data_IF_506768858382
#
_entry.id   IF_506768858382
#
_cell.length_a   1.000
_cell.length_b   1.000
_cell.length_c   1.000
_cell.angle_alpha   90.00
_cell.angle_beta   90.00
_cell.angle_gamma   90.00
#
_symmetry.space_group_name_H-M   'P 1'
#
loop_
_entity.id
_entity.type
_entity.pdbx_description
1 polymer ?
#
# COMPACT_ATOMS: atom_id res chain seq x y z
N UNK A 1 -6.83 19.04 -7.17
CA UNK A 1 -6.67 18.27 -8.00
C UNK A 1 -6.04 17.25 -7.72
N UNK A 2 -5.42 16.38 -6.96
CA UNK A 2 -4.19 15.89 -6.40
C UNK A 2 -4.78 14.01 -6.84
N UNK A 3 -4.32 13.90 -8.17
CA UNK A 3 -4.38 12.45 -8.80
C UNK A 3 -3.27 11.69 -7.89
N UNK A 4 -3.55 10.55 -7.39
CA UNK A 4 -2.61 9.81 -6.48
C UNK A 4 -1.46 9.42 -7.39
N UNK A 5 -0.58 9.84 -8.43
CA UNK A 5 0.34 9.74 -9.09
C UNK A 5 1.35 8.41 -7.77
N UNK A 6 1.22 7.56 -8.09
CA UNK A 6 2.23 6.40 -8.09
C UNK A 6 4.06 6.23 -8.70
N UNK A 7 4.49 5.97 -7.99
CA UNK A 7 6.14 5.29 -9.12
C UNK A 7 5.87 4.14 -9.27
N UNK A 8 6.70 4.03 -10.68
CA UNK A 8 6.34 2.78 -11.29
C UNK A 8 6.63 1.30 -10.66
N UNK A 9 7.45 1.59 -9.01
CA UNK A 9 7.37 0.70 -7.89
C UNK A 9 6.28 0.27 -7.14
N UNK A 10 5.77 1.33 -6.88
CA UNK A 10 4.56 1.52 -6.58
C UNK A 10 3.52 1.06 -6.88
N UNK A 11 3.26 1.26 -7.85
CA UNK A 11 2.20 0.46 -8.95
C UNK A 11 2.46 -1.11 -8.88
N UNK A 12 3.60 -1.65 -9.26
CA UNK A 12 3.86 -2.81 -9.24
C UNK A 12 3.61 -3.45 -8.11
N UNK A 13 4.05 -3.07 -6.56
CA UNK A 13 3.61 -3.10 -5.45
C UNK A 13 2.25 -3.51 -5.35
N UNK A 14 1.38 -2.42 -5.57
CA UNK A 14 -0.05 -2.45 -5.62
C UNK A 14 -0.80 -3.63 -6.13
N UNK A 15 -0.40 -3.67 -7.62
CA UNK A 15 -0.49 -5.01 -8.76
C UNK A 15 -0.46 -6.15 -7.62
N UNK A 16 1.07 -6.29 -6.93
CA UNK A 16 1.07 -7.12 -5.94
C UNK A 16 0.24 -7.59 -5.13
N UNK A 17 -0.16 -6.69 -4.12
CA UNK A 17 -0.91 -6.41 -3.16
C UNK A 17 -2.52 -7.18 -3.59
N UNK A 18 -2.77 -6.48 -5.15
CA UNK A 18 -4.44 -6.87 -5.37
C UNK A 18 -4.42 -8.63 -6.20
N UNK A 19 -3.08 -9.00 -6.17
CA UNK A 19 -3.33 -10.16 -6.88
C UNK A 19 -3.05 -11.01 -5.34
N UNK A 20 -2.30 -11.10 -4.57
CA UNK A 20 -2.26 -11.77 -3.24
C UNK A 20 -3.58 -11.87 -2.26
N UNK A 21 -4.50 -10.18 -2.16
CA UNK A 21 -5.36 -9.96 -1.85
C UNK A 21 -6.99 -10.92 -2.41
N UNK A 22 -6.73 -10.77 -3.87
CA UNK A 22 -7.45 -12.08 -4.90
C UNK A 22 -7.03 -13.09 -3.90
N UNK A 23 -6.17 -13.50 -4.23
CA UNK A 23 -5.95 -14.96 -3.99
C UNK A 23 -6.59 -15.69 -2.63
N UNK A 24 -6.21 -14.88 -1.70
CA UNK A 24 -6.98 -14.96 -0.15
C UNK A 24 -8.29 -15.08 -0.10
N UNK A 25 -9.07 -13.96 -0.81
CA UNK A 25 -10.40 -13.44 -0.40
C UNK A 25 -11.49 -14.18 -1.67
N UNK A 26 -10.81 -14.15 -2.70
CA UNK A 26 -11.21 -14.32 -4.10
C UNK A 26 -11.58 -13.11 -4.75
N UNK A 27 -11.88 -11.99 -4.09
CA UNK A 27 -12.27 -10.33 -4.37
C UNK A 27 -11.61 -9.72 -5.03
N UNK A 28 -12.06 -9.13 -6.23
CA UNK A 28 -10.81 -8.75 -7.24
C UNK A 28 -10.91 -6.95 -7.52
N UNK A 29 -10.22 -5.99 -6.76
CA UNK A 29 -10.56 -4.74 -6.89
C UNK A 29 -10.11 -4.27 -8.26
N UNK A 30 -10.60 -3.42 -9.01
CA UNK A 30 -10.38 -2.31 -9.92
C UNK A 30 -8.63 -1.65 -9.80
N UNK A 31 -7.76 -1.93 -10.53
CA UNK A 31 -6.65 -0.79 -9.74
C UNK A 31 -6.69 0.10 -10.84
N UNK A 32 -7.51 0.11 -12.12
CA UNK A 32 -7.11 1.22 -12.78
C UNK A 32 -8.28 2.56 -12.12
N UNK A 33 -8.97 2.52 -10.92
CA UNK A 33 -9.98 3.52 -11.10
C UNK A 33 -9.64 3.60 -8.85
N UNK A 34 -9.14 4.75 -8.93
CA UNK A 34 -9.28 5.15 -7.15
C UNK A 34 -9.42 4.58 -6.39
N UNK A 35 -11.51 4.65 -6.45
CA UNK A 35 -11.95 3.92 -5.62
C UNK A 35 -11.44 2.68 -5.17
N UNK A 36 -11.51 1.48 -6.06
CA UNK A 36 -11.11 -0.01 -6.21
C UNK A 36 -9.23 0.45 -5.69
N UNK A 37 -8.62 1.09 -5.74
CA UNK A 37 -7.08 1.31 -4.78
C UNK A 37 -7.54 1.64 -3.40
N UNK A 38 -8.85 2.49 -3.06
CA UNK A 38 -8.78 3.36 -1.70
C UNK A 38 -9.66 1.45 -1.19
N UNK A 39 -10.48 1.19 -1.72
CA UNK A 39 -11.17 -0.06 -1.39
C UNK A 39 -10.18 -1.18 -1.01
N UNK A 40 -9.54 -1.30 -2.18
CA UNK A 40 -8.41 -2.84 -1.71
C UNK A 40 -7.58 -2.17 -0.57
N UNK A 41 -7.02 -1.16 -0.44
CA UNK A 41 -5.74 -0.34 0.37
C UNK A 41 -6.76 -0.83 1.98
N UNK A 42 -7.93 -0.03 2.10
CA UNK A 42 -8.73 0.14 3.58
C UNK A 42 -8.96 -1.62 3.85
N UNK A 43 -9.24 -2.41 2.72
CA UNK A 43 -9.78 -3.92 3.16
C UNK A 43 -8.34 -4.97 3.31
N UNK A 44 -7.21 -4.69 2.76
CA UNK A 44 -6.07 -5.30 2.55
C UNK A 44 -5.51 -4.88 4.16
N UNK A 45 -5.75 -3.46 4.39
CA UNK A 45 -4.97 -2.96 5.75
C UNK A 45 -5.60 -4.13 7.41
N UNK A 46 -6.97 -4.55 7.49
CA UNK A 46 -7.24 -5.35 8.00
C UNK A 46 -7.17 -6.82 7.84
N UNK A 47 -6.00 -7.46 6.61
CA UNK A 47 -6.16 -9.23 6.50
C UNK A 47 -4.40 -9.54 7.32
N UNK A 48 -5.03 -10.07 8.20
CA UNK A 48 -3.77 -10.43 9.15
C UNK A 48 -2.56 -11.93 8.34
N UNK A 49 -3.52 -12.06 6.89
CA UNK A 49 -2.63 -12.90 6.20
C UNK A 49 -1.32 -12.65 5.66
N UNK A 50 -0.27 -13.46 5.87
CA UNK A 50 1.00 -13.16 5.82
C UNK A 50 1.62 -12.77 4.50
N UNK A 51 1.18 -12.82 3.49
CA UNK A 51 1.22 -12.70 2.35
C UNK A 51 0.64 -11.06 1.62
N UNK A 52 -0.34 -11.29 2.12
CA UNK A 52 -1.48 -10.42 1.59
C UNK A 52 -0.65 -9.13 3.08
N UNK A 53 -0.59 -8.88 3.31
CA UNK A 53 0.33 -8.10 5.06
C UNK A 53 1.64 -7.52 4.14
N UNK A 54 2.61 -8.73 3.72
CA UNK A 54 3.52 -8.55 3.21
C UNK A 54 3.62 -7.75 2.12
N UNK A 55 2.80 -7.49 1.16
CA UNK A 55 2.51 -6.75 0.07
C UNK A 55 2.30 -5.45 0.23
N UNK A 56 1.55 -5.46 1.57
CA UNK A 56 0.37 -4.00 1.96
C UNK A 56 2.23 -3.80 2.32
N UNK A 57 2.92 -4.15 3.36
CA UNK A 57 3.71 -3.02 3.64
C UNK A 57 4.80 -2.73 2.53
N UNK A 58 5.02 -3.75 1.65
CA UNK A 58 5.83 -3.52 0.53
C UNK A 58 5.45 -2.57 0.14
N UNK A 59 3.93 -1.70 -0.38
CA UNK A 59 3.63 -1.22 -1.23
C UNK A 59 3.63 0.42 -0.13
N UNK A 60 3.08 0.37 1.16
CA UNK A 60 3.28 1.61 1.77
C UNK A 60 4.84 1.66 1.78
N UNK A 61 5.65 1.15 1.70
CA UNK A 61 7.06 1.63 1.63
C UNK A 61 7.51 2.33 0.24
N UNK A 62 6.45 2.68 -0.07
CA UNK A 62 6.95 2.75 -1.87
C UNK A 62 6.49 4.78 -1.88
N UNK A 63 5.73 5.17 -0.68
CA UNK A 63 4.99 6.25 -0.54
C UNK A 63 5.87 7.26 0.18
N UNK A 64 5.70 8.22 -0.43
CA UNK A 64 6.10 9.44 0.00
C UNK A 64 5.21 10.29 0.79
N UNK A 65 5.86 11.45 1.86
CA UNK A 65 4.54 12.03 2.77
C UNK A 65 3.64 12.43 1.87
N UNK A 66 3.50 12.77 0.82
CA UNK A 66 2.60 13.73 0.49
C UNK A 66 1.47 12.48 -0.04
N UNK A 67 1.76 11.50 -0.27
CA UNK A 67 0.82 10.50 -0.84
C UNK A 67 0.33 9.70 0.56
N UNK A 68 1.21 9.56 1.31
CA UNK A 68 0.61 9.29 2.43
C UNK A 68 -0.55 10.44 2.96
N UNK A 69 0.02 11.73 3.39
CA UNK A 69 -0.76 12.48 3.24
C UNK A 69 -2.39 12.35 2.71
N UNK A 70 -2.46 12.63 1.30
CA UNK A 70 -3.28 12.37 0.76
C UNK A 70 -4.23 11.27 1.03
N UNK A 71 -3.62 9.99 1.25
CA UNK A 71 -4.64 9.00 1.32
C UNK A 71 -5.05 9.00 2.55
N UNK A 72 -4.55 9.76 3.95
CA UNK A 72 -5.13 9.53 5.17
C UNK A 72 -6.50 10.48 4.91
N UNK A 73 -6.36 11.61 3.89
CA UNK A 73 -6.89 12.80 3.82
C UNK A 73 -8.22 12.35 3.57
N UNK A 74 -7.86 10.72 2.28
CA UNK A 74 -9.19 10.08 2.08
C UNK A 74 -9.74 9.20 3.06
N UNK A 75 -9.60 8.60 4.14
CA UNK A 75 -9.75 7.97 4.56
C UNK A 75 -8.84 6.59 5.59
N UNK A 76 -8.03 6.67 4.58
CA UNK A 76 -7.34 5.32 4.29
C UNK A 76 -6.11 5.77 5.65
N UNK A 77 -5.98 4.43 6.78
CA UNK A 77 -5.33 4.70 7.72
C UNK A 77 -4.25 3.67 7.33
N UNK A 78 -3.26 3.94 7.01
CA UNK A 78 -1.92 2.91 6.40
C UNK A 78 -1.40 2.71 7.66
N UNK A 79 -1.25 1.22 7.95
CA UNK A 79 -0.83 0.98 8.79
C UNK A 79 1.02 0.31 8.51
N UNK A 80 1.51 1.35 9.02
CA UNK A 80 3.22 1.48 9.16
C UNK A 80 4.27 0.28 10.25
N UNK A 81 4.45 -0.16 9.29
CA UNK A 81 5.11 -1.65 9.71
C UNK A 81 6.40 -1.11 10.87
N UNK A 82 6.19 -1.47 11.97
CA UNK A 82 6.82 -0.95 13.31
C UNK A 82 8.56 -0.81 13.11
N UNK A 83 8.71 -1.81 12.57
CA UNK A 83 10.18 -1.61 11.96
C UNK A 83 10.75 -0.32 11.13
N UNK A 84 10.84 0.59 11.72
CA UNK A 84 11.51 1.70 11.07
C UNK A 84 12.80 1.60 11.67
N UNK A 85 13.66 0.42 12.15
CA UNK A 85 14.81 0.92 12.43
C UNK A 85 16.11 1.39 11.41
N UNK A 86 15.96 2.15 11.36
CA UNK A 86 17.04 3.67 11.20
C UNK A 86 18.06 2.79 10.21
N UNK A 87 18.69 2.47 9.05
CA UNK A 87 19.36 2.50 7.86
C UNK A 87 20.20 3.79 7.68
N UNK A 88 20.45 4.45 8.98
CA UNK A 88 21.92 5.57 9.01
C UNK A 88 23.06 4.79 8.63
N UNK A 89 23.19 4.54 7.21
CA UNK A 89 24.67 4.42 7.49
C UNK A 89 25.34 5.64 6.93
N UNK A 90 26.00 5.56 8.22
CA UNK A 90 27.16 6.52 8.37
C UNK A 90 28.16 5.77 8.26
N UNK A 91 29.39 6.21 7.62
CA UNK A 91 30.80 5.05 7.25
C UNK A 91 31.27 4.97 6.14
N UNK A 92 32.24 5.53 5.13
CA UNK A 92 32.95 6.64 5.86
C UNK A 92 33.85 6.78 4.64
#
# INVERSE_FOLDING_TARGET
MDSLIFSQTAIFRLQQLGSQYYHHTGERHKLASESGILELLQTSALITDRKVRTAYDAFVRELNKRQVDALTERGIRLRFPIHVSSSIRQAG
#
